data_IF_245738376538
#
_entry.id   IF_245738376538
#
_cell.length_a   1.000
_cell.length_b   1.000
_cell.length_c   1.000
_cell.angle_alpha   90.00
_cell.angle_beta   90.00
_cell.angle_gamma   90.00
#
_symmetry.space_group_name_H-M   'P 1'
#
loop_
_entity.id
_entity.type
_entity.pdbx_description
1 polymer ?
#
# COMPACT_ATOMS: atom_id res chain seq x y z
N UNK A 1 -38.17 -38.45 -56.42
CA UNK A 1 -37.21 -37.30 -56.56
C UNK A 1 -36.83 -37.39 -54.79
N UNK A 2 -35.90 -36.90 -54.28
CA UNK A 2 -35.54 -36.92 -53.25
C UNK A 2 -34.74 -35.71 -52.87
N UNK A 3 -35.38 -34.80 -51.98
CA UNK A 3 -34.76 -33.34 -51.55
C UNK A 3 -33.22 -33.86 -51.14
N UNK A 4 -32.16 -32.60 -51.29
CA UNK A 4 -31.09 -32.44 -50.28
C UNK A 4 -31.11 -31.96 -49.33
N UNK A 5 -30.61 -32.69 -48.06
CA UNK A 5 -30.44 -32.26 -46.62
C UNK A 5 -29.37 -30.93 -46.72
N UNK A 6 -29.94 -29.75 -46.36
CA UNK A 6 -28.96 -28.73 -46.05
C UNK A 6 -28.10 -29.01 -44.94
N UNK A 7 -26.64 -29.18 -44.89
CA UNK A 7 -25.93 -29.27 -43.70
C UNK A 7 -25.81 -27.90 -43.44
N UNK A 8 -26.25 -28.01 -41.88
CA UNK A 8 -26.02 -26.72 -41.10
C UNK A 8 -24.67 -26.49 -41.10
N UNK A 9 -23.86 -25.84 -41.49
CA UNK A 9 -22.59 -26.03 -40.57
C UNK A 9 -22.35 -25.21 -39.63
N UNK A 10 -22.44 -25.00 -38.25
CA UNK A 10 -22.10 -24.26 -37.29
C UNK A 10 -20.57 -23.95 -37.04
N UNK A 11 -20.46 -23.05 -38.10
CA UNK A 11 -19.00 -21.75 -38.43
C UNK A 11 -19.27 -21.26 -36.75
N UNK A 12 -18.90 -21.60 -35.82
CA UNK A 12 -18.13 -21.03 -34.48
C UNK A 12 -17.50 -19.81 -34.76
N UNK A 13 -17.48 -18.31 -35.53
CA UNK A 13 -16.56 -17.52 -35.53
C UNK A 13 -15.89 -17.48 -34.00
N UNK A 14 -15.06 -18.04 -34.10
CA UNK A 14 -13.75 -17.40 -33.08
C UNK A 14 -13.43 -16.40 -33.49
N UNK A 15 -13.92 -15.65 -32.06
CA UNK A 15 -13.49 -14.01 -31.80
C UNK A 15 -12.33 -13.99 -32.22
N UNK A 16 -11.46 -12.90 -33.26
CA UNK A 16 -10.46 -12.70 -33.80
C UNK A 16 -10.07 -12.20 -32.22
N UNK A 17 -8.89 -12.10 -32.28
CA UNK A 17 -7.71 -11.82 -30.65
C UNK A 17 -7.85 -10.53 -30.78
N UNK A 18 -8.47 -9.09 -30.26
CA UNK A 18 -8.52 -7.95 -30.27
C UNK A 18 -6.72 -7.14 -29.58
N UNK A 19 -6.84 -8.02 -28.49
CA UNK A 19 -5.54 -7.71 -27.74
C UNK A 19 -4.17 -8.58 -27.48
N UNK A 20 -2.65 -8.36 -27.49
CA UNK A 20 -2.17 -8.94 -27.13
C UNK A 20 -2.13 -8.76 -25.68
N UNK A 21 -2.54 -8.10 -24.92
CA UNK A 21 -2.61 -8.26 -23.30
C UNK A 21 -3.79 -7.41 -23.00
N UNK A 22 -4.37 -8.62 -21.59
CA UNK A 22 -5.01 -7.98 -21.06
C UNK A 22 -4.91 -7.46 -19.78
N UNK A 23 -5.03 -6.41 -18.59
CA UNK A 23 -4.46 -6.33 -17.82
C UNK A 23 -5.81 -5.84 -16.93
N UNK A 24 -5.67 -6.96 -15.73
CA UNK A 24 -6.57 -6.87 -14.64
C UNK A 24 -6.40 -5.57 -13.61
N UNK A 25 -6.57 -4.64 -13.54
CA UNK A 25 -6.09 -3.34 -12.14
C UNK A 25 -5.56 -2.55 -12.93
N UNK A 26 -5.97 -0.98 -12.86
CA UNK A 26 -5.42 0.32 -13.16
C UNK A 26 -4.14 0.54 -11.72
N UNK A 27 -4.21 -0.53 -11.00
CA UNK A 27 -2.63 -0.08 -9.63
C UNK A 27 -1.52 0.29 -10.66
N UNK A 28 -0.65 0.53 -9.44
CA UNK A 28 0.72 0.62 -10.03
C UNK A 28 1.21 -0.29 -10.80
N UNK A 29 1.23 -1.76 -10.31
CA UNK A 29 1.37 -2.72 -11.07
C UNK A 29 1.16 -2.84 -12.60
N UNK A 30 -0.18 -2.46 -12.54
CA UNK A 30 -1.20 -3.06 -14.05
C UNK A 30 -0.56 -1.49 -15.18
N UNK A 31 -0.66 -0.64 -14.40
CA UNK A 31 -0.48 0.53 -15.20
C UNK A 31 1.18 0.67 -15.78
N UNK A 32 2.04 0.31 -15.17
CA UNK A 32 3.17 -0.15 -15.56
C UNK A 32 3.89 -1.13 -16.49
N UNK A 33 3.21 -2.32 -16.23
CA UNK A 33 3.06 -3.65 -17.45
C UNK A 33 2.92 -2.95 -18.75
N UNK A 34 0.48 -1.99 -18.47
CA UNK A 34 0.52 -1.91 -19.68
C UNK A 34 0.94 -0.88 -20.34
N UNK A 35 1.84 0.52 -19.98
CA UNK A 35 2.57 1.01 -20.37
C UNK A 35 3.57 0.61 -21.34
N UNK A 36 4.64 -0.02 -20.25
CA UNK A 36 5.93 -0.73 -21.19
C UNK A 36 5.51 -1.28 -22.32
N UNK A 37 4.29 -2.56 -21.66
CA UNK A 37 3.73 -3.58 -23.34
C UNK A 37 2.99 -2.63 -24.30
N UNK A 38 2.80 -1.27 -23.83
CA UNK A 38 2.45 -0.54 -25.02
C UNK A 38 3.92 0.25 -25.93
N UNK A 39 4.35 0.85 -25.72
CA UNK A 39 6.25 1.00 -25.71
C UNK A 39 6.68 -0.42 -26.76
N UNK A 40 6.74 -1.07 -26.28
CA UNK A 40 7.18 -2.50 -27.28
C UNK A 40 5.71 -2.63 -28.71
N UNK A 41 4.88 -1.77 -28.42
CA UNK A 41 4.17 -2.07 -29.87
C UNK A 41 2.69 -3.15 -29.60
N UNK A 42 2.72 -3.00 -28.49
CA UNK A 42 1.89 -4.41 -28.18
C UNK A 42 0.63 -3.86 -28.04
N UNK A 43 -1.04 -3.88 -28.08
CA UNK A 43 -1.97 -3.58 -28.40
C UNK A 43 -2.23 -4.30 -26.56
N UNK A 44 -3.07 -2.86 -26.20
CA UNK A 44 -3.11 -3.47 -24.32
C UNK A 44 -4.76 -2.98 -23.75
N UNK A 45 -5.42 -3.53 -23.56
CA UNK A 45 -6.78 -3.54 -22.83
C UNK A 45 -6.38 -3.13 -21.13
N UNK A 46 -7.56 -2.29 -20.74
CA UNK A 46 -6.84 -2.48 -19.12
C UNK A 46 -8.21 -2.30 -18.27
N UNK A 47 -8.37 -3.70 -17.89
CA UNK A 47 -9.80 -3.87 -16.72
C UNK A 47 -9.55 -3.16 -15.52
N UNK A 48 -10.35 -1.99 -15.15
CA UNK A 48 -10.49 -1.85 -13.58
C UNK A 48 -11.65 -2.29 -12.92
N UNK A 49 -12.17 -2.41 -12.09
CA UNK A 49 -13.50 -3.01 -11.52
C UNK A 49 -13.71 -1.72 -10.59
N UNK A 50 -13.11 -0.20 -10.01
CA UNK A 50 -13.32 0.49 -9.52
C UNK A 50 -13.90 1.76 -10.57
N UNK A 51 -14.69 2.43 -10.25
CA UNK A 51 -14.66 3.98 -11.14
C UNK A 51 -13.73 5.07 -11.64
N UNK A 52 -12.44 4.56 -11.11
CA UNK A 52 -11.11 5.07 -11.52
C UNK A 52 -10.01 4.51 -11.39
N UNK A 53 -8.64 5.12 -11.84
CA UNK A 53 -7.55 4.54 -12.16
C UNK A 53 -7.23 4.39 -10.80
N UNK A 54 -5.33 4.38 -11.17
CA UNK A 54 -4.51 4.36 -9.66
C UNK A 54 -4.97 3.00 -8.96
N UNK A 55 -5.79 2.29 -8.79
CA UNK A 55 -5.92 1.56 -7.00
C UNK A 55 -6.13 2.29 -6.08
N UNK A 56 -5.31 1.82 -4.90
CA UNK A 56 -5.50 2.31 -3.93
C UNK A 56 -4.42 3.42 -3.30
N UNK A 57 -3.67 4.02 -4.43
CA UNK A 57 -2.70 5.71 -4.85
C UNK A 57 -3.48 6.01 -4.99
N UNK A 58 -5.26 6.13 -5.20
CA UNK A 58 -5.70 7.05 -6.35
C UNK A 58 -5.98 8.09 -4.80
N UNK A 59 -5.70 9.71 -5.78
CA UNK A 59 -6.16 10.86 -4.99
C UNK A 59 -7.58 11.20 -5.37
N UNK A 60 -8.56 11.44 -4.38
CA UNK A 60 -9.62 12.35 -4.92
C UNK A 60 -9.72 13.85 -4.70
N UNK A 61 -9.90 14.89 -5.61
CA UNK A 61 -9.71 16.14 -5.55
C UNK A 61 -11.10 17.04 -4.63
N UNK A 62 -10.40 16.95 -4.00
CA UNK A 62 -11.70 17.81 -2.54
C UNK A 62 -11.36 19.74 -2.46
N UNK A 63 -11.95 20.38 -2.85
CA UNK A 63 -11.43 22.02 -2.97
C UNK A 63 -10.15 22.51 -3.36
N UNK A 64 -9.51 21.42 -4.31
CA UNK A 64 -7.82 21.46 -4.77
C UNK A 64 -7.24 20.65 -4.06
N UNK A 65 -7.66 20.20 -2.48
CA UNK A 65 -6.60 19.47 -2.34
C UNK A 65 -6.44 18.02 -2.46
N UNK A 66 -5.59 17.36 -2.76
CA UNK A 66 -5.31 16.02 -3.06
C UNK A 66 -5.37 15.00 -1.97
N UNK A 67 -6.28 14.32 -1.99
CA UNK A 67 -7.35 13.18 -0.90
C UNK A 67 -6.60 12.23 -1.64
N UNK A 68 -5.82 11.21 -0.39
CA UNK A 68 -5.26 9.88 -0.69
C UNK A 68 -6.33 9.24 -0.19
N UNK A 69 -7.27 8.39 -0.76
CA UNK A 69 -8.66 8.29 -0.57
C UNK A 69 -8.50 6.67 0.13
N UNK A 70 -6.85 6.11 0.28
CA UNK A 70 -7.46 4.51 0.85
C UNK A 70 -5.94 4.75 1.61
N UNK A 71 -5.50 5.88 2.29
CA UNK A 71 -4.84 6.17 3.14
C UNK A 71 -3.35 7.03 2.71
N UNK A 72 -2.51 7.08 3.98
CA UNK A 72 -1.50 8.33 3.46
C UNK A 72 -0.58 7.29 2.16
N UNK A 73 0.02 7.27 1.44
CA UNK A 73 1.10 7.16 0.19
C UNK A 73 1.97 7.89 0.00
N UNK A 74 2.86 7.61 0.65
CA UNK A 74 4.89 8.84 0.59
C UNK A 74 5.43 7.73 -0.34
N UNK A 75 5.43 8.16 -1.55
CA UNK A 75 6.67 7.50 -2.30
C UNK A 75 7.95 7.53 -1.48
N UNK A 76 8.78 6.65 -2.09
CA UNK A 76 10.30 6.38 -1.29
C UNK A 76 10.90 5.70 -1.59
N UNK A 77 11.88 5.55 -2.19
CA UNK A 77 13.07 4.58 -2.36
C UNK A 77 14.30 4.59 -2.46
N UNK A 78 15.43 3.46 -2.76
CA UNK A 78 16.58 3.67 -3.07
C UNK A 78 16.91 2.83 -4.58
N UNK A 79 16.42 2.76 -4.94
CA UNK A 79 16.12 2.10 -6.65
C UNK A 79 16.37 3.08 -7.15
N UNK A 80 17.48 3.67 -7.81
CA UNK A 80 17.28 4.74 -8.65
C UNK A 80 16.52 4.65 -9.96
N UNK A 81 17.00 3.01 -10.93
CA UNK A 81 15.84 3.20 -11.48
C UNK A 81 14.08 3.12 -11.63
N UNK A 82 13.75 3.02 -10.80
CA UNK A 82 11.98 3.11 -10.02
C UNK A 82 11.89 5.05 -9.77
N UNK A 83 13.20 4.94 -9.94
CA UNK A 83 13.00 6.58 -9.36
C UNK A 83 12.66 7.31 -10.65
N UNK A 84 13.53 7.31 -11.94
CA UNK A 84 13.72 7.91 -12.92
C UNK A 84 12.60 7.12 -13.75
N UNK A 85 12.29 6.17 -13.45
CA UNK A 85 11.10 5.68 -14.40
C UNK A 85 9.93 6.09 -14.40
N UNK A 86 9.79 7.19 -12.63
CA UNK A 86 8.22 7.53 -12.31
C UNK A 86 8.49 8.80 -12.66
N UNK A 87 9.83 9.34 -12.41
CA UNK A 87 9.69 10.98 -13.11
C UNK A 87 9.33 11.06 -14.50
N UNK A 88 8.97 10.00 -15.27
CA UNK A 88 8.35 10.27 -17.04
C UNK A 88 7.08 10.47 -16.96
N UNK A 89 6.48 10.37 -15.69
CA UNK A 89 5.36 10.47 -15.82
C UNK A 89 4.80 11.82 -14.51
N UNK A 90 5.52 12.11 -13.82
CA UNK A 90 5.06 13.58 -13.02
C UNK A 90 6.25 13.68 -12.37
N UNK A 91 5.90 14.95 -12.08
CA UNK A 91 7.27 15.26 -10.96
C UNK A 91 7.04 15.19 -9.61
N UNK A 92 7.98 14.90 -9.09
CA UNK A 92 7.98 14.82 -7.08
C UNK A 92 7.95 15.95 -6.45
N UNK A 93 7.59 16.34 -5.73
CA UNK A 93 7.72 17.73 -4.95
C UNK A 93 8.61 16.83 -3.68
N UNK A 94 9.26 17.60 -2.73
CA UNK A 94 9.93 17.53 -1.32
C UNK A 94 9.56 17.36 -0.12
N UNK A 95 8.45 16.59 -0.13
CA UNK A 95 8.06 16.10 0.63
C UNK A 95 8.66 15.24 1.78
N UNK A 96 8.94 15.08 3.09
CA UNK A 96 9.80 14.26 3.91
C UNK A 96 8.50 14.05 5.14
N UNK A 97 8.86 12.91 4.81
CA UNK A 97 7.65 12.19 5.75
C UNK A 97 8.46 12.27 7.48
N UNK A 98 7.35 13.04 8.42
CA UNK A 98 8.19 12.98 9.36
C UNK A 98 6.53 13.42 10.31
N UNK A 99 6.24 12.01 10.96
CA UNK A 99 5.09 11.91 11.25
C UNK A 99 5.14 12.13 13.19
N UNK A 100 4.15 12.51 13.61
CA UNK A 100 4.14 12.99 15.38
C UNK A 100 3.22 11.49 16.11
N UNK A 101 3.69 11.26 17.19
CA UNK A 101 3.10 10.32 17.68
C UNK A 101 2.55 11.53 19.00
N UNK A 102 1.00 11.49 19.15
CA UNK A 102 0.55 12.03 20.09
C UNK A 102 -0.16 10.62 21.22
N UNK A 103 0.62 10.58 22.51
CA UNK A 103 -0.24 10.05 23.61
C UNK A 103 -0.21 10.40 24.76
N UNK A 104 -1.59 11.00 24.68
CA UNK A 104 -2.67 11.33 25.75
C UNK A 104 -2.37 12.99 25.69
N UNK A 105 -2.21 13.30 24.60
CA UNK A 105 -1.54 15.11 24.34
C UNK A 105 -0.13 15.15 24.21
N UNK A 106 0.36 14.40 25.01
CA UNK A 106 1.89 14.26 24.62
C UNK A 106 2.88 14.11 23.44
N UNK A 107 3.01 15.16 23.03
CA UNK A 107 3.76 14.76 21.27
C UNK A 107 5.18 14.50 21.28
N UNK A 108 5.33 13.63 20.11
CA UNK A 108 6.68 12.62 19.96
C UNK A 108 7.25 12.62 18.28
N UNK A 109 8.05 13.04 18.60
CA UNK A 109 8.33 12.62 17.15
C UNK A 109 8.59 11.37 17.01
N UNK A 110 8.76 10.64 15.25
CA UNK A 110 8.76 10.02 14.91
C UNK A 110 9.75 9.96 13.62
N UNK A 111 10.34 8.70 13.31
CA UNK A 111 10.68 7.61 14.40
C UNK A 111 11.22 7.92 15.47
N UNK A 112 11.48 6.95 15.93
CA UNK A 112 12.09 7.15 17.90
C UNK A 112 13.78 7.65 17.74
N UNK A 113 14.02 8.67 17.82
CA UNK A 113 15.28 9.77 17.31
C UNK A 113 15.47 10.80 18.78
N UNK A 114 16.77 11.49 18.82
CA UNK A 114 16.68 12.22 20.09
C UNK A 114 15.96 13.49 20.28
N UNK A 115 15.21 14.00 19.25
CA UNK A 115 14.00 14.42 19.78
C UNK A 115 13.05 13.49 20.24
N UNK A 116 12.53 12.90 20.47
CA UNK A 116 11.92 11.55 21.07
C UNK A 116 12.10 11.57 22.69
N UNK A 117 13.33 11.23 22.85
CA UNK A 117 14.34 10.58 24.06
C UNK A 117 14.56 12.27 24.72
N UNK A 118 14.83 12.92 24.15
CA UNK A 118 14.98 14.77 24.82
C UNK A 118 13.27 15.07 25.54
N UNK A 119 12.33 14.42 24.49
CA UNK A 119 10.74 14.73 25.09
C UNK A 119 11.13 13.88 26.25
N UNK A 120 11.18 12.55 25.84
CA UNK A 120 10.66 11.54 27.10
C UNK A 120 11.62 11.35 28.16
N UNK A 121 12.65 12.12 28.42
CA UNK A 121 13.73 11.82 29.30
C UNK A 121 14.74 12.78 29.60
N UNK A 122 14.85 13.73 28.95
CA UNK A 122 15.19 15.62 29.23
C UNK A 122 16.93 15.18 28.56
N UNK A 123 17.23 13.76 28.22
CA UNK A 123 18.31 13.70 27.86
C UNK A 123 19.21 14.52 26.34
N UNK A 124 20.29 15.04 26.31
CA UNK A 124 20.86 15.58 25.57
C UNK A 124 21.75 14.92 24.33
N UNK A 125 22.95 13.56 24.75
CA UNK A 125 23.12 13.23 23.92
C UNK A 125 22.78 11.77 23.89
N UNK A 126 23.38 11.36 22.79
CA UNK A 126 23.68 10.14 22.27
C UNK A 126 23.96 8.91 23.49
N UNK A 127 24.94 9.33 24.08
CA UNK A 127 25.30 8.51 25.41
C UNK A 127 24.41 8.75 26.51
N UNK A 128 24.09 9.71 26.68
CA UNK A 128 22.56 9.70 28.07
C UNK A 128 21.42 9.02 27.46
N UNK A 129 20.78 8.60 25.83
CA UNK A 129 20.10 8.27 25.66
C UNK A 129 20.00 6.53 25.46
N UNK A 130 20.94 6.23 25.01
CA UNK A 130 21.61 4.90 25.23
C UNK A 130 21.72 4.17 26.31
N UNK A 131 22.33 4.67 27.29
CA UNK A 131 22.38 4.63 28.60
C UNK A 131 20.54 4.13 29.73
N UNK A 132 19.87 5.36 29.34
CA UNK A 132 18.40 5.18 29.34
C UNK A 132 17.74 4.16 28.56
N UNK A 133 17.99 4.32 27.61
CA UNK A 133 17.45 2.72 26.95
C UNK A 133 17.86 1.63 27.51
N UNK A 134 19.34 1.25 27.68
CA UNK A 134 19.80 0.22 27.80
C UNK A 134 19.29 0.13 29.82
N UNK A 135 18.93 0.56 30.53
CA UNK A 135 18.70 0.73 31.87
C UNK A 135 17.41 0.09 32.18
N UNK A 136 16.04 0.27 30.89
CA UNK A 136 15.13 -0.06 30.78
C UNK A 136 14.79 -1.82 30.27
N UNK A 137 15.55 -1.88 29.39
CA UNK A 137 15.94 -3.25 28.80
C UNK A 137 16.46 -4.17 29.23
N UNK A 138 16.89 -3.45 30.61
CA UNK A 138 17.72 -4.60 31.84
C UNK A 138 16.70 -5.09 32.63
N UNK A 139 15.30 -4.62 32.46
CA UNK A 139 14.24 -5.83 32.63
C UNK A 139 13.80 -7.19 32.10
N UNK A 140 14.54 -6.82 30.87
CA UNK A 140 14.54 -8.58 29.97
C UNK A 140 15.83 -9.23 30.20
N UNK A 141 16.50 -8.52 30.81
CA UNK A 141 17.96 -9.38 30.99
C UNK A 141 17.45 -10.77 31.13
N UNK A 142 18.59 -11.65 30.38
CA UNK A 142 18.42 -12.76 30.17
C UNK A 142 16.95 -13.83 30.24
N UNK A 143 16.43 -13.20 29.66
CA UNK A 143 14.98 -13.91 29.33
C UNK A 143 14.50 -13.83 27.69
N UNK A 144 13.89 -14.77 27.70
CA UNK A 144 13.69 -14.87 26.32
C UNK A 144 12.46 -14.68 25.99
N UNK A 145 12.14 -13.11 25.30
CA UNK A 145 11.01 -12.83 24.99
C UNK A 145 9.69 -14.26 24.63
N UNK A 146 8.68 -14.15 25.69
CA UNK A 146 7.61 -15.02 24.95
C UNK A 146 6.21 -14.54 24.29
N UNK A 147 6.29 -13.30 24.41
CA UNK A 147 5.50 -12.44 23.85
C UNK A 147 5.50 -11.00 22.98
N UNK A 148 5.09 -10.31 22.16
CA UNK A 148 5.16 -9.13 21.50
C UNK A 148 5.85 -8.02 22.96
N UNK A 149 5.03 -7.90 23.71
CA UNK A 149 5.13 -6.63 24.87
C UNK A 149 6.67 -7.04 25.23
N UNK A 150 7.25 -8.53 25.48
CA UNK A 150 8.61 -8.89 26.33
C UNK A 150 9.53 -7.93 24.96
N UNK A 151 8.98 -8.44 23.72
CA UNK A 151 10.02 -8.06 22.51
C UNK A 151 10.21 -6.83 22.55
N UNK A 152 9.22 -6.27 22.44
CA UNK A 152 9.54 -4.54 22.37
C UNK A 152 10.79 -3.96 23.85
N UNK A 153 9.59 -4.48 24.94
CA UNK A 153 10.69 -3.82 25.71
C UNK A 153 12.06 -4.39 25.78
N UNK A 154 12.50 -5.89 25.47
CA UNK A 154 13.91 -5.93 25.42
C UNK A 154 14.68 -5.14 23.91
N UNK A 155 14.01 -4.85 22.96
CA UNK A 155 14.30 -4.15 22.02
C UNK A 155 14.66 -2.13 22.73
N UNK A 156 13.82 -1.58 22.98
CA UNK A 156 13.34 0.02 23.21
C UNK A 156 13.46 0.06 24.63
N UNK A 157 13.13 -0.95 25.46
CA UNK A 157 12.59 -0.45 27.07
C UNK A 157 11.14 -0.25 27.20
N UNK A 158 10.39 -0.13 28.70
CA UNK A 158 9.44 -0.04 28.69
C UNK A 158 8.82 0.96 28.43
N UNK A 159 9.59 2.42 28.58
CA UNK A 159 8.97 3.91 28.41
C UNK A 159 8.10 4.07 27.03
N UNK A 160 9.19 3.81 26.00
CA UNK A 160 8.93 3.91 24.63
C UNK A 160 7.82 2.54 24.39
N UNK A 161 8.15 1.55 24.82
CA UNK A 161 6.88 0.66 24.48
C UNK A 161 5.52 0.90 24.90
N UNK A 162 5.67 1.47 26.19
CA UNK A 162 3.96 1.91 26.59
C UNK A 162 3.58 2.95 26.30
N UNK A 163 4.34 4.13 25.92
CA UNK A 163 3.96 5.30 25.09
C UNK A 163 3.98 5.45 23.70
N UNK A 164 4.34 4.48 23.24
CA UNK A 164 4.17 4.99 21.58
C UNK A 164 4.31 3.77 20.99
N UNK A 165 4.28 2.25 21.16
CA UNK A 165 4.01 0.79 20.68
C UNK A 165 2.84 0.66 21.10
N UNK A 166 2.38 0.42 22.48
CA UNK A 166 1.66 -0.91 22.96
C UNK A 166 0.13 -0.29 22.71
N UNK A 167 -0.28 0.87 23.10
CA UNK A 167 -2.02 0.80 22.15
C UNK A 167 -1.88 0.89 20.82
N UNK A 168 -0.66 1.38 20.15
CA UNK A 168 -0.82 1.54 18.73
C UNK A 168 -0.93 0.35 18.08
N UNK A 169 -0.45 -0.81 18.60
CA UNK A 169 -0.29 -2.39 18.20
C UNK A 169 -1.72 -2.59 18.80
N UNK A 170 -2.07 -2.74 20.16
CA UNK A 170 -3.20 -3.15 20.28
C UNK A 170 -4.90 -2.72 19.64
N UNK A 171 -4.55 -1.57 19.10
CA UNK A 171 -5.84 -0.92 18.19
C UNK A 171 -5.86 -2.04 16.73
N UNK A 172 -4.71 -1.99 16.62
CA UNK A 172 -3.89 -2.72 15.21
C UNK A 172 -4.12 -3.59 14.69
N UNK A 173 -4.05 -4.52 16.12
CA UNK A 173 -4.48 -5.94 16.30
C UNK A 173 -5.87 -6.86 16.70
N UNK A 174 -6.09 -5.68 17.22
CA UNK A 174 -7.52 -5.84 18.36
C UNK A 174 -6.89 -6.59 19.68
N UNK A 175 -6.07 -6.88 19.59
CA UNK A 175 -5.29 -8.10 21.17
C UNK A 175 -4.54 -7.11 21.88
N UNK A 176 -4.62 -7.47 23.35
CA UNK A 176 -3.50 -7.42 24.07
C UNK A 176 -1.98 -7.73 23.45
N UNK A 177 -1.21 -6.66 24.00
CA UNK A 177 0.44 -6.90 23.41
C UNK A 177 0.91 -8.29 23.96
N UNK A 178 0.69 -8.33 25.22
CA UNK A 178 1.08 -9.76 25.80
C UNK A 178 0.21 -11.19 24.91
N UNK A 179 -0.63 -11.23 24.33
CA UNK A 179 -1.12 -12.21 23.54
C UNK A 179 -0.76 -12.16 22.44
N UNK A 180 -0.10 -10.92 22.03
CA UNK A 180 0.82 -11.71 20.22
C UNK A 180 1.70 -11.83 20.20
N UNK A 181 1.96 -12.90 19.44
CA UNK A 181 3.32 -13.45 19.21
C UNK A 181 4.77 -12.69 19.01
N UNK A 182 6.09 -13.01 19.71
CA UNK A 182 7.03 -11.91 19.65
C UNK A 182 7.45 -11.75 18.19
N UNK A 183 7.53 -12.71 17.47
CA UNK A 183 7.93 -12.26 15.93
C UNK A 183 7.40 -11.52 15.12
N UNK A 184 6.15 -11.07 15.57
CA UNK A 184 5.60 -9.81 14.91
C UNK A 184 6.54 -8.82 15.06
N UNK A 185 6.76 -8.38 16.01
CA UNK A 185 7.77 -6.98 16.10
C UNK A 185 9.78 -8.02 16.13
N UNK A 186 10.20 -7.50 14.88
CA UNK A 186 11.59 -8.45 14.46
C UNK A 186 12.93 -6.88 14.81
N UNK A 187 12.23 -5.80 15.31
CA UNK A 187 13.00 -5.18 15.20
C UNK A 187 12.03 -3.54 15.25
N UNK A 188 12.55 -2.52 16.28
CA UNK A 188 12.62 -1.56 16.45
C UNK A 188 13.35 -0.21 16.58
N UNK A 189 13.09 0.25 14.92
CA UNK A 189 14.55 0.89 15.01
C UNK A 189 15.02 2.53 15.76
N UNK A 190 16.18 2.52 16.57
CA UNK A 190 16.17 4.10 17.62
C UNK A 190 17.45 4.22 16.38
N UNK A 191 17.32 5.64 16.46
CA UNK A 191 18.17 6.49 16.03
C UNK A 191 19.09 7.75 16.66
N UNK A 192 20.09 7.94 16.84
CA UNK A 192 20.19 8.64 17.95
C UNK A 192 21.03 10.04 17.00
N UNK A 193 19.95 10.65 16.45
CA UNK A 193 20.22 11.27 15.52
C UNK A 193 19.14 12.02 16.10
N UNK A 194 19.35 13.84 15.59
CA UNK A 194 18.59 14.93 15.47
C UNK A 194 17.48 14.51 14.27
N UNK A 195 16.85 13.66 13.42
CA UNK A 195 16.40 13.44 12.41
C UNK A 195 14.50 13.10 12.01
N UNK A 196 14.03 13.65 11.98
CA UNK A 196 12.64 13.82 11.40
C UNK A 196 12.63 12.75 10.31
N UNK A 197 13.05 12.38 9.59
CA UNK A 197 12.48 11.75 8.20
C UNK A 197 12.52 10.48 8.49
N UNK A 198 11.56 9.97 8.46
CA UNK A 198 10.59 8.77 8.75
C UNK A 198 11.37 7.33 7.67
N UNK A 199 11.89 7.84 6.81
CA UNK A 199 12.57 7.07 5.76
C UNK A 199 13.81 7.42 5.43
N UNK A 200 15.27 6.48 5.44
CA UNK A 200 16.13 6.01 5.01
C UNK A 200 16.48 6.35 3.61
N UNK A 201 15.08 6.63 3.00
CA UNK A 201 15.44 6.35 1.29
C UNK A 201 16.01 7.56 0.66
N UNK A 202 16.77 7.30 -0.01
CA UNK A 202 17.30 8.72 -0.94
C UNK A 202 16.24 9.33 -1.52
N UNK A 203 15.39 8.63 -2.29
CA UNK A 203 14.53 9.63 -2.95
C UNK A 203 13.47 9.30 -2.48
N UNK A 204 12.31 10.33 -1.71
CA UNK A 204 10.82 10.44 -1.53
C UNK A 204 10.16 11.94 -1.91
N UNK A 205 8.97 11.39 -1.74
CA UNK A 205 8.38 12.59 -1.99
C UNK A 205 6.45 12.04 -2.63
N UNK A 206 6.16 13.02 -2.91
CA UNK A 206 4.57 13.28 -3.54
C UNK A 206 4.60 13.48 -4.87
N UNK A 207 3.88 13.07 -5.71
CA UNK A 207 3.46 13.51 -6.85
C UNK A 207 3.01 14.78 -7.01
N UNK A 208 3.43 15.78 -7.56
CA UNK A 208 3.00 17.51 -8.06
C UNK A 208 1.18 17.53 -7.69
N UNK A 209 0.97 16.76 -8.64
CA UNK A 209 -0.35 16.90 -9.51
C UNK A 209 -0.98 15.61 -8.95
N UNK A 210 -0.50 14.68 -8.10
CA UNK A 210 -1.41 13.48 -7.34
C UNK A 210 -0.96 12.33 -7.85
N UNK A 211 -1.24 11.05 -7.01
CA UNK A 211 -0.93 9.90 -8.06
C UNK A 211 -1.61 9.67 -9.01
N UNK A 212 -3.12 9.90 -9.27
CA UNK A 212 -4.05 9.37 -10.22
C UNK A 212 -3.56 10.69 -11.18
N UNK A 213 -3.02 11.20 -11.32
CA UNK A 213 -2.72 12.02 -12.46
C UNK A 213 -1.27 11.58 -12.57
N UNK A 214 -0.40 10.88 -12.34
CA UNK A 214 1.24 9.94 -12.32
C UNK A 214 0.51 8.95 -13.17
N UNK A 215 -0.48 8.24 -12.82
CA UNK A 215 -1.00 7.16 -13.40
C UNK A 215 -1.68 7.16 -15.07
N UNK A 216 -2.74 8.36 -14.54
CA UNK A 216 -3.09 8.69 -16.01
C UNK A 216 -2.18 8.67 -17.17
N UNK A 217 -0.93 9.31 -16.52
CA UNK A 217 -0.31 9.87 -17.38
C UNK A 217 0.62 8.38 -17.89
N UNK A 218 0.65 7.27 -17.11
CA UNK A 218 1.14 5.91 -17.86
C UNK A 218 0.12 5.46 -18.74
N UNK A 219 -0.48 5.23 -18.66
CA UNK A 219 -2.28 4.68 -19.47
C UNK A 219 -2.46 5.94 -20.42
N UNK A 220 -2.06 6.92 -20.96
CA UNK A 220 -1.88 8.07 -21.55
C UNK A 220 -1.81 6.90 -23.15
N UNK A 221 -3.54 7.21 -24.05
CA UNK A 221 -3.61 6.39 -25.26
C UNK A 221 -3.25 5.00 -25.10
N UNK A 222 -4.19 4.60 -24.13
CA UNK A 222 -4.38 2.77 -23.78
C UNK A 222 -6.07 2.52 -23.36
N UNK A 223 -6.41 2.06 -23.79
CA UNK A 223 -7.84 1.51 -23.70
C UNK A 223 -7.86 0.79 -21.99
N UNK A 224 -8.64 1.42 -21.31
CA UNK A 224 -9.13 1.67 -20.01
C UNK A 224 -10.90 1.78 -19.76
N UNK A 225 -11.28 0.02 -19.41
CA UNK A 225 -12.52 -0.30 -18.91
C UNK A 225 -13.03 0.16 -17.54
N UNK A 226 -13.60 1.07 -16.88
CA UNK A 226 -13.74 1.42 -15.24
C UNK A 226 -14.75 0.66 -15.08
N UNK A 227 -15.45 0.43 -14.10
CA UNK A 227 -16.85 -0.10 -13.30
C UNK A 227 -16.57 -1.83 -14.13
N UNK A 228 -15.39 -2.35 -14.45
CA UNK A 228 -15.27 -3.39 -14.99
C UNK A 228 -14.84 -4.59 -14.66
N UNK A 229 -15.11 -5.91 -13.60
CA UNK A 229 -14.91 -6.76 -13.01
C UNK A 229 -14.84 -7.66 -13.86
N UNK A 230 -13.34 -8.22 -13.88
CA UNK A 230 -12.82 -9.59 -14.97
C UNK A 230 -13.45 -10.25 -14.50
N UNK A 231 -13.23 -10.53 -13.17
CA UNK A 231 -14.26 -12.23 -12.43
C UNK A 231 -15.60 -12.16 -13.04
N UNK A 232 -16.54 -11.03 -13.46
CA UNK A 232 -17.81 -11.45 -13.57
C UNK A 232 -17.46 -12.25 -14.85
N UNK A 233 -16.78 -12.05 -15.87
CA UNK A 233 -17.10 -12.96 -17.30
C UNK A 233 -15.65 -13.69 -17.67
N UNK A 234 -14.80 -14.07 -16.55
CA UNK A 234 -13.39 -14.57 -16.89
C UNK A 234 -13.05 -15.11 -18.24
N UNK A 235 -14.29 -16.00 -19.25
CA UNK A 235 -14.07 -16.77 -20.35
C UNK A 235 -13.90 -15.95 -21.44
N UNK A 236 -14.74 -15.22 -21.02
CA UNK A 236 -14.90 -13.22 -22.60
C UNK A 236 -13.40 -12.92 -22.79
N UNK A 237 -13.50 -12.32 -21.35
CA UNK A 237 -11.75 -11.58 -21.38
C UNK A 237 -10.74 -12.38 -21.90
N UNK A 238 -11.05 -13.27 -21.26
CA UNK A 238 -10.14 -14.19 -22.12
C UNK A 238 -9.61 -15.24 -23.20
N UNK A 239 -10.54 -14.51 -24.14
CA UNK A 239 -11.11 -14.55 -25.69
C UNK A 239 -9.96 -13.65 -26.46
N UNK A 240 -10.32 -12.17 -25.60
CA UNK A 240 -10.26 -11.09 -25.93
C UNK A 240 -8.47 -11.00 -26.18
N UNK A 241 -7.39 -11.30 -25.40
CA UNK A 241 -6.20 -11.26 -25.74
C UNK A 241 -5.82 -12.73 -25.38
N UNK A 242 -4.31 -12.52 -25.94
CA UNK A 242 -3.20 -13.77 -25.69
C UNK A 242 -3.10 -13.98 -24.26
N UNK A 243 -2.33 -13.19 -23.76
CA UNK A 243 -2.28 -13.24 -22.11
C UNK A 243 -3.16 -12.14 -20.97
N UNK A 244 -3.39 -12.26 -20.44
CA UNK A 244 -3.94 -11.80 -19.18
C UNK A 244 -3.01 -11.41 -17.98
N UNK A 245 -2.86 -9.96 -17.70
CA UNK A 245 -1.38 -9.81 -16.42
C UNK A 245 -2.83 -9.33 -15.33
N UNK A 246 -2.99 -10.34 -14.28
CA UNK A 246 -3.96 -10.57 -13.13
C UNK A 246 -3.33 -10.13 -11.67
N UNK A 247 -3.50 -8.75 -11.36
CA UNK A 247 -3.42 -7.74 -10.31
C UNK A 247 -4.33 -8.32 -9.20
N UNK A 248 -5.53 -8.94 -9.26
CA UNK A 248 -6.18 -8.95 -8.48
C UNK A 248 -5.98 -10.14 -7.26
N UNK A 249 -6.58 -10.05 -5.80
CA UNK A 249 -6.88 -11.33 -5.30
C UNK A 249 -6.57 -12.83 -6.00
N UNK A 250 -5.03 -13.42 -5.46
CA UNK A 250 -5.40 -14.88 -6.04
C UNK A 250 -6.31 -16.04 -6.48
N UNK A 251 -6.69 -15.99 -4.63
CA UNK A 251 -7.89 -16.70 -4.07
C UNK A 251 -8.94 -16.59 -4.84
N UNK A 252 -9.10 -15.25 -5.34
CA UNK A 252 -10.55 -14.70 -6.08
C UNK A 252 -10.27 -15.08 -7.33
N UNK A 253 -9.22 -15.70 -8.18
CA UNK A 253 -9.07 -15.86 -8.99
C UNK A 253 -9.85 -17.52 -9.02
N UNK A 254 -9.54 -18.32 -8.66
CA UNK A 254 -9.73 -19.54 -8.65
C UNK A 254 -10.70 -20.05 -7.79
N UNK A 255 -11.98 -18.72 -7.74
CA UNK A 255 -12.82 -18.95 -6.88
C UNK A 255 -13.19 -19.35 -5.65
N UNK A 256 -11.96 -19.30 -4.85
CA UNK A 256 -12.00 -19.42 -3.24
C UNK A 256 -11.70 -20.78 -3.21
N UNK A 257 -11.86 -21.88 -4.37
CA UNK A 257 -11.47 -23.11 -4.31
C UNK A 257 -10.57 -23.82 -3.07
N UNK A 258 -9.74 -23.25 -2.17
CA UNK A 258 -8.78 -23.86 -1.32
C UNK A 258 -9.22 -23.02 -0.15
N UNK A 259 -10.15 -22.35 -0.11
CA UNK A 259 -10.61 -21.10 1.26
C UNK A 259 -9.75 -19.58 0.81
N UNK A 260 -10.13 -18.87 2.17
CA UNK A 260 -9.92 -17.46 1.71
C UNK A 260 -8.18 -17.22 2.34
N UNK A 261 -7.32 -16.73 1.71
CA UNK A 261 -5.94 -15.53 2.47
C UNK A 261 -6.80 -14.90 3.07
N UNK A 262 -5.84 -14.66 4.15
CA UNK A 262 -6.47 -13.38 5.09
C UNK A 262 -5.70 -12.09 4.63
N UNK A 263 -6.32 -11.39 5.18
CA UNK A 263 -5.70 -9.89 4.56
C UNK A 263 -6.05 -8.90 5.75
N UNK A 264 -5.28 -7.81 5.99
CA UNK A 264 -5.96 -6.22 7.20
C UNK A 264 -7.06 -5.79 6.04
N UNK A 265 -7.34 -4.82 6.66
CA UNK A 265 -8.30 -3.77 6.15
C UNK A 265 -8.17 -2.70 7.26
N UNK A 266 -8.23 -1.61 6.36
CA UNK A 266 -8.84 -0.08 7.28
C UNK A 266 -9.75 0.57 6.79
N UNK A 267 -10.46 1.18 7.39
CA UNK A 267 -11.45 2.35 7.38
C UNK A 267 -11.00 3.60 7.76
N UNK A 268 -11.72 4.15 6.77
CA UNK A 268 -11.82 6.06 6.75
C UNK A 268 -12.65 6.21 6.99
N UNK A 269 -12.59 7.54 7.99
CA UNK A 269 -13.91 8.99 7.74
C UNK A 269 -13.12 10.72 7.42
N UNK A 270 -13.63 10.58 6.38
CA UNK A 270 -13.12 11.96 5.69
C UNK A 270 -13.51 12.80 5.84
N UNK A 271 -13.17 13.61 6.35
CA UNK A 271 -14.15 15.17 7.10
C UNK A 271 -13.35 16.71 6.02
N UNK A 272 -14.14 17.43 5.55
CA UNK A 272 -13.40 18.58 4.90
C UNK A 272 -14.07 19.84 6.27
N UNK A 273 -13.40 20.50 6.56
CA UNK A 273 -12.83 21.33 7.59
C UNK A 273 -13.09 22.82 7.00
N UNK A 274 -13.34 23.77 7.53
CA UNK A 274 -13.87 25.46 7.25
C UNK A 274 -12.78 25.93 8.27
N UNK A 275 -11.45 25.48 8.17
CA UNK A 275 -10.19 26.19 8.16
C UNK A 275 -9.23 25.88 7.78
N UNK A 276 -7.93 26.64 7.93
CA UNK A 276 -6.79 26.62 7.38
C UNK A 276 -5.27 25.67 7.78
N UNK A 277 -6.02 24.85 8.99
CA UNK A 277 -4.80 24.09 9.44
C UNK A 277 -5.52 23.44 10.35
N UNK A 278 -5.84 22.20 10.83
CA UNK A 278 -6.23 21.52 11.67
C UNK A 278 -5.33 20.63 12.93
N UNK A 279 -4.03 20.08 12.24
CA UNK A 279 -3.35 19.64 13.23
C UNK A 279 -1.80 19.83 12.74
N UNK A 280 -1.40 20.52 11.47
CA UNK A 280 0.15 21.36 10.77
C UNK A 280 1.07 20.48 11.00
N UNK A 281 0.66 18.98 10.70
CA UNK A 281 1.21 17.99 10.07
C UNK A 281 0.46 17.25 9.16
N UNK A 282 1.09 16.33 8.10
CA UNK A 282 0.40 15.60 7.17
C UNK A 282 -0.13 14.03 8.16
N UNK A 283 0.80 14.04 8.98
CA UNK A 283 0.55 12.60 9.59
C UNK A 283 0.15 12.38 11.27
N UNK A 284 -0.23 12.37 12.06
CA UNK A 284 -0.36 12.10 13.46
C UNK A 284 -1.29 11.17 13.96
N UNK A 285 -0.19 10.05 14.77
CA UNK A 285 -0.18 8.90 15.17
C UNK A 285 -0.66 8.88 16.49
N UNK A 286 -1.93 8.10 17.08
CA UNK A 286 -2.71 8.42 18.26
C UNK A 286 -2.08 7.19 18.84
N UNK A 287 -1.05 7.32 19.65
CA UNK A 287 -0.54 5.77 20.41
C UNK A 287 -1.41 5.15 21.35
N UNK A 288 -1.92 6.11 21.99
CA UNK A 288 -3.01 5.55 23.18
C UNK A 288 -3.75 4.57 22.69
N UNK A 289 -4.20 3.61 23.53
CA UNK A 289 -5.57 2.65 23.72
C UNK A 289 -6.63 3.29 23.10
N UNK A 290 -7.21 4.45 24.20
CA UNK A 290 -8.32 4.98 24.15
C UNK A 290 -9.08 6.15 23.24
N UNK A 291 -8.25 6.60 22.15
CA UNK A 291 -8.92 6.94 21.51
C UNK A 291 -8.99 6.02 20.21
N UNK A 292 -9.97 6.00 19.61
CA UNK A 292 -10.54 5.04 18.73
C UNK A 292 -9.53 4.71 17.36
N UNK A 293 -9.48 6.04 16.79
CA UNK A 293 -8.21 5.86 15.35
C UNK A 293 -6.89 5.85 15.76
N UNK A 294 -6.38 5.36 15.03
CA UNK A 294 -4.79 4.55 14.67
C UNK A 294 -3.97 6.31 14.60
N UNK A 295 -4.99 7.21 13.21
CA UNK A 295 -3.98 8.20 12.82
C UNK A 295 -4.62 8.99 12.10
N UNK A 296 -4.26 10.73 12.16
CA UNK A 296 -4.81 11.28 11.77
C UNK A 296 -4.03 11.87 10.71
N UNK A 297 -4.66 11.90 9.31
CA UNK A 297 -4.16 12.15 8.09
C UNK A 297 -4.71 13.65 7.91
N UNK A 298 -4.02 14.66 7.88
CA UNK A 298 -4.18 16.18 6.78
C UNK A 298 -3.73 16.19 5.48
N UNK A 299 -4.60 16.20 4.40
CA UNK A 299 -3.98 15.78 3.35
C UNK A 299 -3.48 17.10 2.72
N UNK A 300 -3.80 18.05 2.97
CA UNK A 300 -3.14 19.58 2.51
C UNK A 300 -1.76 19.54 2.71
N UNK A 301 -1.26 19.21 3.71
CA UNK A 301 0.18 19.27 4.19
C UNK A 301 1.46 18.05 2.92
N UNK A 302 0.40 17.51 2.27
CA UNK A 302 1.55 16.46 1.32
C UNK A 302 1.78 17.51 0.20
N UNK A 303 1.19 18.77 -0.51
CA UNK A 303 1.05 19.39 -1.07
C UNK A 303 1.92 20.90 -0.16
N UNK A 304 2.26 21.01 1.42
CA UNK A 304 2.86 22.37 1.70
C UNK A 304 1.39 23.33 2.02
N UNK A 305 0.09 22.77 2.00
CA UNK A 305 -0.66 23.70 2.31
C UNK A 305 -1.09 24.42 1.22
N UNK A 306 -0.56 24.20 -0.31
CA UNK A 306 -0.86 24.97 -1.47
C UNK A 306 -1.84 23.93 -2.46
N UNK A 307 -2.59 25.18 -3.30
CA UNK A 307 -2.78 24.45 -4.84
C UNK A 307 -1.77 24.11 -5.75
N UNK A 308 -2.65 23.56 -7.04
CA UNK A 308 -2.20 23.17 -8.01
C UNK A 308 -1.20 24.86 -8.71
N UNK A 309 -1.82 26.14 -8.16
CA UNK A 309 -1.65 26.99 -8.79
C UNK A 309 -0.34 28.56 -7.41
N UNK A 310 0.03 27.20 -6.74
CA UNK A 310 0.33 27.89 -5.46
C UNK A 310 0.19 28.58 -4.53
N UNK A 311 -1.17 28.90 -4.38
CA UNK A 311 -2.08 29.59 -3.72
C UNK A 311 -2.35 28.26 -2.54
N UNK A 312 -2.64 29.79 -1.00
CA UNK A 312 -3.12 29.15 0.40
C UNK A 312 -4.32 28.27 -0.01
N UNK A 313 -4.28 26.85 0.29
CA UNK A 313 -5.53 26.38 0.79
C UNK A 313 -5.95 26.75 2.21
N UNK A 314 -7.41 27.71 2.12
CA UNK A 314 -7.89 27.82 3.44
C UNK A 314 -9.01 26.80 3.73
N UNK A 315 -8.89 25.45 3.06
CA UNK A 315 -9.76 24.67 4.05
C UNK A 315 -8.91 23.64 4.58
N UNK A 316 -9.55 22.21 4.60
CA UNK A 316 -8.63 21.22 5.04
C UNK A 316 -9.26 20.28 4.99
N UNK A 317 -8.50 18.70 4.61
CA UNK A 317 -9.69 17.59 4.77
C UNK A 317 -8.66 16.26 5.79
N UNK A 318 -9.35 16.23 6.55
CA UNK A 318 -8.70 15.33 7.32
C UNK A 318 -9.09 13.63 7.35
N UNK A 319 -8.21 13.04 7.24
CA UNK A 319 -9.17 11.07 7.36
C UNK A 319 -8.98 10.62 8.49
N UNK A 320 -9.66 10.41 9.01
CA UNK A 320 -9.30 8.88 10.30
C UNK A 320 -9.16 7.84 10.06
N UNK A 321 -8.10 7.27 10.38
CA UNK A 321 -7.80 6.06 10.19
C UNK A 321 -7.94 4.73 11.35
N UNK A 322 -8.71 3.72 10.93
CA UNK A 322 -9.19 2.86 11.91
C UNK A 322 -8.82 1.75 11.17
N UNK A 323 -7.87 0.56 11.87
CA UNK A 323 -7.34 -0.86 11.58
C UNK A 323 -9.66 -2.06 11.89
N UNK A 324 -9.32 -2.29 10.47
CA UNK A 324 -10.26 -3.18 10.94
C UNK A 324 -9.99 -4.86 10.52
N UNK A 325 -10.36 -5.79 11.47
CA UNK A 325 -10.47 -6.94 10.03
C UNK A 325 -10.84 -7.39 9.10
N UNK A 326 -10.56 -8.01 7.99
CA UNK A 326 -10.75 -8.17 6.62
C UNK A 326 -12.28 -9.07 7.00
N UNK A 327 -12.90 -8.96 5.98
CA UNK A 327 -13.98 -10.44 5.96
C UNK A 327 -13.98 -10.61 4.83
N UNK A 328 -14.60 -11.88 4.17
CA UNK A 328 -14.77 -12.04 2.53
C UNK A 328 -15.59 -10.88 2.33
N UNK A 329 -15.54 -10.57 1.11
CA UNK A 329 -16.25 -8.96 0.66
C UNK A 329 -15.98 -7.49 0.98
N UNK A 330 -14.46 -7.43 1.86
CA UNK A 330 -14.00 -6.32 2.19
C UNK A 330 -12.91 -5.81 1.00
N UNK A 331 -12.23 -4.60 0.94
CA UNK A 331 -11.36 -4.97 0.00
C UNK A 331 -9.86 -4.93 1.02
N UNK A 332 -9.00 -6.05 0.16
CA UNK A 332 -8.09 -6.42 0.89
C UNK A 332 -6.85 -5.44 0.59
N UNK A 333 -6.35 -5.04 1.71
CA UNK A 333 -5.30 -3.66 2.05
C UNK A 333 -3.91 -4.58 1.71
N UNK A 334 -3.84 -5.14 3.15
CA UNK A 334 -2.20 -6.02 3.26
C UNK A 334 -2.60 -7.23 3.54
N UNK A 335 -1.75 -8.62 2.94
CA UNK A 335 -1.65 -10.04 3.45
C UNK A 335 -0.88 -10.13 4.36
N UNK A 336 -1.32 -11.04 5.37
CA UNK A 336 -1.29 -11.40 6.49
C UNK A 336 0.37 -12.61 6.15
N UNK A 337 0.97 -12.08 6.58
CA UNK A 337 2.29 -12.94 6.42
C UNK A 337 2.40 -14.02 7.60
N UNK A 338 1.70 -14.76 7.99
CA UNK A 338 2.39 -15.75 8.48
C UNK A 338 2.50 -17.45 8.23
N UNK A 339 2.42 -18.41 8.79
CA UNK A 339 2.93 -19.80 8.62
C UNK A 339 1.86 -20.11 7.67
N UNK A 340 0.27 -20.22 8.28
CA UNK A 340 -1.06 -20.63 7.44
C UNK A 340 -1.06 -20.30 6.09
N UNK A 341 -0.95 -18.51 6.34
CA UNK A 341 -1.10 -18.09 5.00
C UNK A 341 -0.66 -18.79 3.87
N UNK A 342 1.08 -18.39 4.14
CA UNK A 342 2.20 -18.73 3.73
C UNK A 342 2.04 -20.35 3.28
N UNK A 343 1.50 -21.43 3.80
CA UNK A 343 1.33 -22.97 3.31
C UNK A 343 0.08 -22.59 2.12
N UNK A 344 -1.21 -21.62 2.40
CA UNK A 344 -2.45 -21.68 1.79
C UNK A 344 -1.96 -20.96 0.23
N UNK A 345 -1.10 -20.21 0.38
CA UNK A 345 -0.61 -19.50 -0.76
C UNK A 345 -0.07 -20.30 -1.82
N UNK A 346 1.18 -21.03 -0.89
CA UNK A 346 1.81 -22.40 -2.16
C UNK A 346 0.96 -22.58 -2.88
N UNK A 347 -0.54 -23.27 -2.33
CA UNK A 347 -1.43 -24.41 -2.95
C UNK A 347 -1.72 -23.79 -4.33
N UNK A 348 -1.95 -22.42 -3.86
CA UNK A 348 -2.39 -21.17 -5.27
C UNK A 348 -1.73 -21.03 -6.09
N UNK A 349 -0.50 -20.97 -5.26
CA UNK A 349 0.58 -20.94 -6.73
C UNK A 349 0.84 -22.01 -7.30
N UNK A 350 0.92 -22.98 -6.98
CA UNK A 350 1.06 -24.33 -7.85
C UNK A 350 -0.29 -24.60 -8.65
N UNK A 351 -1.67 -23.68 -8.12
CA UNK A 351 -2.77 -23.72 -9.53
C UNK A 351 -2.05 -22.82 -10.25
N UNK A 352 -1.69 -21.21 -9.95
CA UNK A 352 -1.41 -20.32 -10.87
C UNK A 352 -0.25 -20.70 -12.21
N UNK A 353 0.79 -21.49 -11.77
CA UNK A 353 1.85 -22.03 -12.43
C UNK A 353 0.87 -23.06 -13.75
N UNK A 354 0.01 -23.70 -13.53
CA UNK A 354 -0.66 -24.34 -14.51
C UNK A 354 -1.23 -23.31 -15.83
N UNK A 355 -1.54 -22.35 -14.93
CA UNK A 355 -2.36 -21.36 -15.98
C UNK A 355 -1.27 -20.50 -16.83
N UNK A 356 -1.07 -21.40 -18.27
CA UNK A 356 -0.17 -20.77 -19.27
C UNK A 356 0.18 -19.32 -19.83
N UNK A 357 -1.45 -19.02 -19.68
CA UNK A 357 -1.85 -17.36 -20.38
C UNK A 357 -1.86 -16.11 -19.40
N UNK A 358 -2.08 -16.52 -18.13
CA UNK A 358 -2.32 -16.14 -17.06
C UNK A 358 -0.69 -15.55 -16.67
N UNK A 359 -0.46 -14.36 -16.14
CA UNK A 359 0.60 -13.86 -15.57
C UNK A 359 -0.23 -12.86 -14.03
N UNK A 360 -0.07 -13.59 -13.11
CA UNK A 360 0.10 -13.14 -11.74
C UNK A 360 0.90 -12.12 -11.48
N UNK A 361 0.64 -10.99 -10.48
CA UNK A 361 1.62 -9.95 -10.20
C UNK A 361 0.25 -8.55 -9.24
N UNK A 362 1.35 -7.96 -9.10
CA UNK A 362 1.19 -6.97 -7.74
C UNK A 362 1.10 -7.68 -6.15
N UNK A 363 0.76 -6.92 -5.53
CA UNK A 363 0.43 -7.06 -4.09
C UNK A 363 -0.26 -8.14 -3.69
N UNK A 364 -1.58 -8.47 -4.55
CA UNK A 364 -2.52 -8.87 -4.16
C UNK A 364 -2.36 -10.70 -4.86
N UNK A 365 -2.02 -10.49 -6.25
CA UNK A 365 -1.80 -11.57 -7.51
C UNK A 365 -0.35 -12.58 -6.79
N UNK A 366 0.48 -11.95 -5.92
CA UNK A 366 1.80 -12.37 -5.53
C UNK A 366 1.47 -12.71 -3.82
N UNK A 367 0.58 -12.15 -3.33
CA UNK A 367 0.21 -12.37 -2.02
C UNK A 367 1.66 -11.77 -1.43
N UNK A 368 2.15 -10.94 -1.20
CA UNK A 368 3.11 -10.14 -0.72
C UNK A 368 2.96 -8.69 -0.60
N UNK A 369 3.19 -8.38 0.72
CA UNK A 369 3.48 -6.64 1.12
C UNK A 369 4.42 -6.07 0.68
N UNK A 370 4.22 -5.03 -0.92
CA UNK A 370 4.92 -4.43 -1.35
C UNK A 370 4.77 -3.11 -0.89
N UNK A 371 6.51 -2.04 -0.73
CA UNK A 371 5.98 -0.63 -0.63
C UNK A 371 6.20 -0.59 -2.37
N UNK A 372 5.61 1.00 -2.23
CA UNK A 372 5.03 1.77 -3.91
C UNK A 372 6.55 1.16 -4.96
N UNK A 373 7.60 1.17 -4.28
CA UNK A 373 9.02 1.27 -4.87
C UNK A 373 8.89 -0.32 -5.32
N UNK A 374 8.54 -1.44 -4.96
CA UNK A 374 8.92 -2.49 -4.72
C UNK A 374 7.84 -2.89 -6.12
N UNK A 375 6.47 -2.74 -6.03
CA UNK A 375 5.42 -2.94 -6.73
C UNK A 375 5.67 -2.44 -8.37
N UNK A 376 6.54 -1.62 -8.36
CA UNK A 376 6.83 -0.99 -9.30
C UNK A 376 8.07 -2.00 -10.27
N UNK A 377 9.11 -1.80 -9.27
CA UNK A 377 10.63 -2.69 -9.96
C UNK A 377 9.65 -4.38 -10.07
N UNK A 378 8.51 -4.68 -9.25
CA UNK A 378 8.26 -6.14 -9.83
C UNK A 378 7.74 -5.90 -11.06
N UNK A 379 6.91 -5.15 -11.31
CA UNK A 379 6.30 -4.91 -12.99
C UNK A 379 7.48 -4.80 -14.16
N UNK A 380 8.33 -3.92 -13.87
CA UNK A 380 9.23 -3.43 -14.58
C UNK A 380 10.21 -5.20 -14.93
N UNK A 381 10.42 -5.90 -14.12
CA UNK A 381 10.59 -6.90 -13.56
C UNK A 381 10.23 -7.87 -14.82
N UNK A 382 8.74 -8.12 -14.54
CA UNK A 382 8.04 -8.99 -14.84
C UNK A 382 8.11 -8.39 -17.00
N UNK A 383 7.94 -6.95 -16.89
CA UNK A 383 8.03 -6.43 -18.70
C UNK A 383 9.61 -7.23 -19.24
N UNK A 384 10.29 -7.04 -18.41
CA UNK A 384 11.34 -7.35 -18.98
C UNK A 384 11.68 -9.15 -19.51
N UNK A 385 10.62 -9.64 -18.11
CA UNK A 385 11.24 -11.23 -18.79
C UNK A 385 10.31 -12.06 -19.86
N UNK A 386 8.62 -10.77 -19.81
CA UNK A 386 7.76 -11.36 -20.72
C UNK A 386 7.78 -10.70 -22.51
N UNK A 387 8.46 -9.41 -22.51
CA UNK A 387 8.41 -9.09 -23.69
C UNK A 387 9.88 -8.56 -24.23
N UNK A 388 10.67 -9.84 -23.70
CA UNK A 388 11.69 -9.60 -24.54
C UNK A 388 12.10 -10.69 -26.00
#
# INVERSE_FOLDING_TARGET
>A
MPHPERSCEKGGNAMEKRYDYLVVGAGLYGSVFAREAKKCGKKVLVLEKRPHVAGNVFCEDVEGIKVHKYGAHIFHTNNKEVWEYLNQFTEFNRFTNSPVANYKGELYSLPFNMYTFNKMWGVITPEEAMAKIEEQKAEMAGKEPSNLEEQAISLIGRDLFEKLVKGYTEKQWGRDCKDLPAFIIKRLPVRLTFDNNYFNALYQGIPAKGYTKMVENMLDGIEVLLNTNYLDDKEKWNEMADKVVYTGPIDAYFDYSLGYLQYRSVRFENKLLDMPNFQGNAAVNYTDRETPWTRIIEHKWFTFGKDEDGNDLQKTVISREYSSEWKPGDEPYYPVNDEENGKLYGKYRELADKEAKIIFGGRLGEYKYYDMDAVVASALSMVKKELK
#
